data_IF_873326002537
#
_entry.id   IF_873326002537
#
_cell.length_a   1.000
_cell.length_b   1.000
_cell.length_c   1.000
_cell.angle_alpha   90.00
_cell.angle_beta   90.00
_cell.angle_gamma   90.00
#
_symmetry.space_group_name_H-M   'P 1'
#
loop_
_entity.id
_entity.type
_entity.pdbx_description
1 polymer ?
#
# COMPACT_ATOMS: atom_id res chain seq x y z
N UNK A 1 4.01 7.25 -48.31
CA UNK A 1 5.13 7.26 -47.25
C UNK A 1 4.97 8.97 -47.17
N UNK A 2 4.85 8.46 -45.49
CA UNK A 2 4.83 9.87 -44.80
C UNK A 2 5.86 9.60 -43.31
N UNK A 3 7.25 9.70 -43.71
CA UNK A 3 7.87 9.98 -42.25
C UNK A 3 7.44 11.43 -41.49
N UNK A 4 7.46 10.93 -40.55
CA UNK A 4 7.45 11.97 -39.92
C UNK A 4 8.85 12.40 -38.37
N UNK A 5 10.15 12.22 -38.86
CA UNK A 5 10.70 12.72 -37.99
C UNK A 5 10.36 13.47 -36.77
N UNK A 6 10.32 13.45 -35.33
CA UNK A 6 10.68 14.22 -34.13
C UNK A 6 11.57 14.30 -33.13
N UNK A 7 12.31 15.37 -34.02
CA UNK A 7 13.32 15.59 -32.45
C UNK A 7 12.95 15.61 -31.38
N UNK A 8 13.57 14.79 -30.22
CA UNK A 8 14.01 14.77 -29.03
C UNK A 8 15.36 14.96 -28.78
N UNK A 9 15.34 16.47 -28.56
CA UNK A 9 16.66 17.09 -27.86
C UNK A 9 16.38 17.56 -26.11
N UNK A 10 17.04 17.62 -25.42
CA UNK A 10 17.04 18.11 -24.20
C UNK A 10 17.03 17.28 -22.74
N UNK A 11 17.73 17.06 -22.29
CA UNK A 11 17.91 16.83 -21.01
C UNK A 11 17.33 17.42 -19.70
N UNK A 12 16.14 17.60 -18.77
CA UNK A 12 15.85 18.06 -17.75
C UNK A 12 16.31 16.76 -16.42
N UNK A 13 17.24 16.93 -16.08
CA UNK A 13 17.68 16.39 -14.51
C UNK A 13 17.22 17.58 -13.43
N UNK A 14 15.59 16.95 -12.60
CA UNK A 14 15.10 18.03 -11.54
C UNK A 14 13.86 17.78 -11.59
N UNK A 15 13.67 17.11 -10.23
CA UNK A 15 12.41 16.72 -9.56
C UNK A 15 11.37 18.05 -10.46
N UNK A 16 10.60 17.56 -11.03
CA UNK A 16 8.73 17.99 -11.06
C UNK A 16 7.70 16.88 -10.89
N UNK A 17 6.75 16.55 -10.01
CA UNK A 17 5.80 15.48 -9.91
C UNK A 17 4.86 16.95 -10.64
N UNK A 18 4.88 16.27 -12.37
CA UNK A 18 3.36 16.83 -12.43
C UNK A 18 2.14 15.94 -12.58
N UNK A 19 1.48 16.05 -11.61
CA UNK A 19 -0.31 15.66 -11.55
C UNK A 19 -0.84 16.20 -12.39
N UNK A 20 -0.81 15.30 -13.88
CA UNK A 20 -1.61 15.66 -14.96
C UNK A 20 -3.01 14.91 -14.78
N UNK A 21 -3.95 15.70 -14.33
CA UNK A 21 -5.08 15.26 -14.02
C UNK A 21 -5.68 14.23 -15.62
N UNK A 22 -5.85 13.42 -15.99
CA UNK A 22 -7.20 13.21 -17.15
C UNK A 22 -7.72 11.29 -16.97
N UNK A 23 -9.26 12.06 -17.01
CA UNK A 23 -10.29 10.64 -16.91
C UNK A 23 -9.63 9.33 -18.16
N UNK A 24 -10.09 8.19 -17.42
CA UNK A 24 -11.18 7.05 -17.56
C UNK A 24 -10.20 6.34 -18.88
N UNK A 25 -10.12 4.43 -18.29
CA UNK A 25 -10.10 3.81 -18.69
C UNK A 25 -9.53 2.71 -20.32
N UNK A 26 -8.79 2.44 -20.01
CA UNK A 26 -8.63 0.63 -20.26
C UNK A 26 -7.75 0.36 -20.84
N UNK A 27 -7.51 -0.74 -19.54
CA UNK A 27 -6.89 -2.41 -19.65
C UNK A 27 -7.21 -3.52 -19.39
N UNK A 28 -8.01 -4.21 -19.95
CA UNK A 28 -8.56 -5.12 -20.17
C UNK A 28 -7.05 -6.29 -20.71
N UNK A 29 -6.36 -6.37 -19.56
CA UNK A 29 -5.03 -7.46 -19.70
C UNK A 29 -3.77 -7.44 -18.41
N UNK A 30 -3.97 -8.34 -17.90
CA UNK A 30 -2.51 -8.46 -16.71
C UNK A 30 -2.02 -7.54 -16.10
N UNK A 31 -2.66 -6.57 -15.35
CA UNK A 31 -1.69 -5.19 -15.32
C UNK A 31 -2.26 -4.67 -13.60
N UNK A 32 -2.57 -6.00 -12.87
CA UNK A 32 -2.45 -5.87 -11.18
C UNK A 32 -1.99 -4.93 -10.52
N UNK A 33 -0.52 -4.48 -11.05
CA UNK A 33 0.56 -3.59 -10.47
C UNK A 33 0.01 -1.74 -10.48
N UNK A 34 -0.25 -1.88 -11.82
CA UNK A 34 -0.14 -0.04 -12.49
C UNK A 34 -1.63 -0.03 -12.17
N UNK A 35 -2.55 -0.58 -11.90
CA UNK A 35 -4.27 -0.71 -11.85
C UNK A 35 -3.96 -0.14 -10.55
N UNK A 36 -3.43 -0.80 -8.80
CA UNK A 36 -3.33 -0.73 -8.01
C UNK A 36 -2.43 0.94 -7.45
N UNK A 37 -1.18 0.59 -8.24
CA UNK A 37 -0.91 2.49 -7.74
C UNK A 37 -1.64 3.42 -8.20
N UNK A 38 -2.24 3.26 -9.26
CA UNK A 38 -2.98 4.73 -9.37
C UNK A 38 -4.12 4.72 -8.32
N UNK A 39 -4.60 3.86 -7.73
CA UNK A 39 -5.54 3.81 -6.44
C UNK A 39 -4.66 4.07 -5.18
N UNK A 40 -3.28 4.29 -4.92
CA UNK A 40 -3.02 4.74 -3.66
C UNK A 40 -3.51 6.12 -3.37
N UNK A 41 -3.45 7.03 -2.67
CA UNK A 41 -3.68 8.62 -1.79
C UNK A 41 -2.48 9.18 -2.13
N UNK A 42 -2.10 9.78 -1.76
CA UNK A 42 -1.04 11.03 -2.08
C UNK A 42 -0.69 10.59 -0.73
N UNK A 43 0.84 10.27 -0.13
CA UNK A 43 1.28 10.01 1.19
C UNK A 43 0.69 11.16 2.73
N UNK A 44 1.04 12.37 1.80
CA UNK A 44 0.65 13.41 2.94
C UNK A 44 -0.88 13.06 3.17
N UNK A 45 -1.59 12.74 2.46
CA UNK A 45 -3.38 12.68 2.54
C UNK A 45 -3.73 11.76 3.55
N UNK A 46 -2.41 10.48 3.90
CA UNK A 46 -2.53 9.15 4.74
C UNK A 46 -2.84 9.81 6.01
N UNK A 47 -3.65 9.67 7.04
CA UNK A 47 -3.67 9.27 8.32
C UNK A 47 -3.30 7.63 8.66
N UNK A 48 -1.87 8.11 8.75
CA UNK A 48 -1.46 6.15 9.00
C UNK A 48 -1.95 5.73 10.38
N UNK A 49 -2.28 6.33 11.58
CA UNK A 49 -3.05 6.17 12.45
C UNK A 49 -4.65 5.42 12.09
N UNK A 50 -4.89 5.78 11.62
CA UNK A 50 -6.43 5.63 11.57
C UNK A 50 -6.43 4.72 10.64
N UNK A 51 -5.72 4.60 9.32
CA UNK A 51 -5.04 3.15 8.63
C UNK A 51 -4.54 1.44 9.32
N UNK A 52 -3.43 2.34 10.58
CA UNK A 52 -3.68 1.31 11.23
C UNK A 52 -4.38 0.53 12.16
N UNK A 53 -5.26 1.43 13.07
CA UNK A 53 -6.15 1.02 13.67
C UNK A 53 -7.56 0.36 13.14
N UNK A 54 -7.72 0.71 11.42
CA UNK A 54 -8.90 0.31 10.67
C UNK A 54 -7.66 -1.50 10.50
N UNK A 55 -6.91 -1.48 10.16
CA UNK A 55 -6.18 -2.48 9.63
C UNK A 55 -6.51 -3.75 10.94
N UNK A 56 -6.21 -2.83 12.24
CA UNK A 56 -6.25 -3.76 12.91
C UNK A 56 -7.64 -4.75 13.58
N UNK A 57 -8.46 -4.01 13.54
CA UNK A 57 -9.99 -3.94 13.51
C UNK A 57 -10.54 -5.16 12.66
N UNK A 58 -10.12 -5.01 10.96
CA UNK A 58 -10.51 -6.30 10.26
C UNK A 58 -9.76 -7.13 10.56
N UNK A 59 -7.98 -7.58 10.41
CA UNK A 59 -7.11 -8.11 10.92
C UNK A 59 -7.73 -9.14 12.67
N UNK A 60 -8.44 -9.12 13.58
CA UNK A 60 -8.84 -8.75 14.67
C UNK A 60 -9.82 -9.93 14.26
N UNK A 61 -10.92 -9.96 13.40
CA UNK A 61 -11.74 -10.29 12.72
C UNK A 61 -11.70 -12.03 12.26
N UNK A 62 -9.87 -12.07 11.84
CA UNK A 62 -9.44 -13.93 11.70
C UNK A 62 -9.57 -14.52 12.95
N UNK A 63 -10.20 -15.35 12.99
CA UNK A 63 -10.20 -16.64 13.61
C UNK A 63 -8.82 -17.32 13.99
N UNK A 64 -8.04 -16.78 14.57
CA UNK A 64 -6.76 -17.53 14.23
C UNK A 64 -5.87 -17.74 15.65
N UNK A 65 -5.39 -19.07 15.74
CA UNK A 65 -4.77 -19.23 17.09
C UNK A 65 -3.55 -18.17 17.07
N UNK A 66 -2.87 -17.53 16.41
CA UNK A 66 -1.39 -16.22 15.79
C UNK A 66 -2.30 -15.22 16.08
N UNK A 67 -3.40 -14.95 16.50
CA UNK A 67 -4.04 -13.84 16.83
C UNK A 67 -3.35 -12.87 17.67
N UNK A 68 -2.99 -12.99 18.58
CA UNK A 68 -1.67 -12.40 19.57
C UNK A 68 -0.35 -12.07 19.03
N UNK A 69 -0.22 -12.62 17.82
CA UNK A 69 1.07 -12.33 17.11
C UNK A 69 1.14 -11.49 16.33
N UNK A 70 -0.42 -11.34 15.46
CA UNK A 70 -1.29 -10.19 14.68
C UNK A 70 -1.17 -9.06 15.71
N UNK A 71 -1.66 -8.99 16.49
CA UNK A 71 -2.13 -8.28 17.31
C UNK A 71 -0.82 -7.57 17.97
N UNK A 72 0.37 -8.40 18.31
CA UNK A 72 1.22 -7.43 19.20
C UNK A 72 2.06 -6.85 17.39
N UNK A 73 2.19 -7.53 16.73
CA UNK A 73 2.73 -6.58 15.68
C UNK A 73 2.00 -5.80 14.86
N UNK A 74 1.10 -5.35 15.31
CA UNK A 74 0.17 -4.01 14.11
C UNK A 74 0.48 -2.99 15.62
N UNK A 75 0.51 -3.38 16.58
CA UNK A 75 0.93 -2.21 17.84
C UNK A 75 2.12 -1.70 17.57
N UNK A 76 2.76 -2.48 17.65
CA UNK A 76 4.46 -2.35 17.26
C UNK A 76 4.31 -1.25 16.26
N UNK A 77 3.86 -1.64 15.27
CA UNK A 77 3.99 -0.72 13.93
C UNK A 77 2.99 0.82 14.37
N UNK A 78 1.85 0.34 15.07
CA UNK A 78 1.35 2.14 15.78
C UNK A 78 1.96 2.86 15.93
N UNK A 79 2.63 2.08 17.50
CA UNK A 79 4.07 2.98 18.48
C UNK A 79 5.05 3.27 17.55
N UNK A 80 5.16 2.59 16.91
CA UNK A 80 6.22 3.30 15.76
C UNK A 80 5.70 4.49 14.64
N UNK A 81 4.51 4.33 14.41
CA UNK A 81 4.30 5.50 13.71
C UNK A 81 3.39 6.53 14.53
N UNK A 82 3.43 6.50 15.71
CA UNK A 82 3.42 7.81 16.38
C UNK A 82 4.64 8.34 16.58
N UNK A 83 6.14 8.23 17.15
CA UNK A 83 6.99 8.81 16.96
C UNK A 83 6.70 10.10 16.47
N UNK A 84 7.44 11.04 16.75
CA UNK A 84 8.09 12.26 16.40
C UNK A 84 8.48 12.51 14.41
N UNK A 85 9.39 10.91 14.51
CA UNK A 85 10.11 10.99 13.64
C UNK A 85 9.58 9.25 13.24
N UNK A 86 9.10 8.83 12.83
CA UNK A 86 8.66 7.57 12.28
C UNK A 86 9.67 6.70 11.64
N UNK A 87 9.99 5.32 11.99
CA UNK A 87 10.75 4.37 10.93
C UNK A 87 9.53 3.79 9.84
N UNK A 88 9.86 4.28 9.05
CA UNK A 88 8.50 3.74 7.61
C UNK A 88 9.31 1.89 7.63
N UNK A 89 10.63 1.94 7.83
CA UNK A 89 11.18 0.32 7.58
C UNK A 89 10.74 -0.42 8.81
N UNK A 90 10.31 -0.11 9.79
CA UNK A 90 9.92 -0.60 10.97
C UNK A 90 8.49 -0.79 10.81
N UNK A 91 7.90 0.36 10.61
CA UNK A 91 6.23 0.26 10.44
C UNK A 91 5.99 -1.15 9.24
N UNK A 92 6.52 -0.93 8.19
CA UNK A 92 6.66 -1.81 6.91
C UNK A 92 6.54 -3.31 7.55
N UNK A 93 8.08 -2.96 7.62
CA UNK A 93 8.35 -4.84 8.27
C UNK A 93 6.98 -5.42 9.51
N UNK A 94 6.98 -4.87 10.58
CA UNK A 94 5.48 -4.95 11.35
C UNK A 94 4.79 -5.98 10.67
N UNK A 95 3.79 -4.24 9.59
CA UNK A 95 2.85 -5.06 8.23
C UNK A 95 3.54 -6.01 7.54
N UNK A 96 4.28 -6.07 7.34
CA UNK A 96 4.56 -7.61 6.20
C UNK A 96 4.61 -8.64 6.91
N UNK A 97 4.86 -8.47 8.61
CA UNK A 97 4.88 -10.08 9.56
C UNK A 97 3.37 -10.48 9.78
N UNK A 98 2.63 -8.72 10.16
CA UNK A 98 0.87 -9.02 10.08
C UNK A 98 0.38 -9.48 8.84
N UNK A 99 0.26 -9.68 7.51
CA UNK A 99 0.05 -9.86 6.15
C UNK A 99 0.55 -11.23 6.47
N UNK A 100 1.68 -11.86 6.62
CA UNK A 100 2.01 -12.97 6.09
C UNK A 100 1.75 -13.76 7.49
N UNK A 101 1.03 -13.75 8.43
CA UNK A 101 0.55 -14.40 9.46
C UNK A 101 -1.22 -14.32 8.99
N UNK A 102 -1.64 -13.55 9.01
CA UNK A 102 -3.20 -13.36 8.30
C UNK A 102 -3.49 -14.33 7.30
N UNK A 103 -2.37 -14.09 6.08
CA UNK A 103 -2.29 -15.04 4.90
C UNK A 103 -2.95 -16.46 5.08
N UNK A 104 -2.06 -16.84 6.25
CA UNK A 104 -2.24 -18.35 6.32
C UNK A 104 -3.91 -18.58 6.82
N UNK A 105 -4.63 -17.38 7.32
CA UNK A 105 -5.56 -17.97 7.65
C UNK A 105 -6.89 -18.42 6.26
N UNK A 106 -7.59 -19.23 6.82
CA UNK A 106 -8.39 -20.04 6.09
C UNK A 106 -9.63 -18.75 5.32
N UNK A 107 -10.08 -18.17 6.48
CA UNK A 107 -10.79 -16.67 6.28
C UNK A 107 -10.12 -15.72 5.57
N UNK A 108 -8.76 -15.64 5.40
CA UNK A 108 -8.51 -14.36 4.51
C UNK A 108 -8.88 -13.88 4.11
N UNK A 109 -9.20 -14.67 2.79
CA UNK A 109 -9.82 -14.23 1.25
C UNK A 109 -11.27 -13.52 1.65
N UNK A 110 -11.77 -13.92 2.71
CA UNK A 110 -13.47 -13.00 2.90
C UNK A 110 -12.79 -11.70 3.83
N UNK A 111 -12.11 -10.98 3.77
CA UNK A 111 -11.87 -10.00 4.73
C UNK A 111 -10.78 -9.20 3.58
N UNK A 112 -10.23 -9.50 2.76
CA UNK A 112 -9.05 -8.62 1.61
C UNK A 112 -9.54 -7.84 1.24
N UNK A 113 -11.27 -7.56 0.90
CA UNK A 113 -11.95 -6.80 0.37
C UNK A 113 -12.02 -5.41 1.73
N UNK A 114 -12.18 -5.51 2.58
CA UNK A 114 -12.06 -4.78 3.64
C UNK A 114 -10.56 -4.14 4.07
N UNK A 115 -9.49 -4.77 3.47
CA UNK A 115 -8.21 -4.32 4.04
C UNK A 115 -7.77 -3.77 2.63
N UNK A 116 -8.17 -3.91 1.72
CA UNK A 116 -7.45 -3.11 -0.05
C UNK A 116 -7.21 -1.36 0.64
N UNK A 117 -7.66 -0.91 0.82
CA UNK A 117 -8.03 0.38 0.98
C UNK A 117 -6.95 0.79 1.90
N UNK A 118 -7.02 0.63 2.90
CA UNK A 118 -6.23 0.57 4.40
C UNK A 118 -4.70 0.08 3.90
N UNK A 119 -4.39 -1.00 2.90
CA UNK A 119 -3.10 -1.63 2.82
C UNK A 119 -2.64 -0.21 1.69
N UNK A 120 -3.45 -0.08 0.78
CA UNK A 120 -3.10 0.91 -0.31
C UNK A 120 -2.71 2.23 0.45
N UNK A 121 -3.72 2.64 1.35
CA UNK A 121 -3.32 4.08 2.12
C UNK A 121 -1.88 3.49 2.62
N UNK A 122 -1.51 2.87 3.46
CA UNK A 122 -0.35 2.64 4.58
C UNK A 122 0.77 2.08 3.42
N UNK A 123 0.95 1.57 2.19
CA UNK A 123 1.74 1.31 1.67
C UNK A 123 1.92 2.44 0.63
N UNK A 124 1.23 3.41 0.33
CA UNK A 124 1.47 4.55 -0.40
C UNK A 124 2.33 6.03 0.97
N UNK A 125 2.11 5.83 2.25
CA UNK A 125 2.35 6.46 3.09
C UNK A 125 4.11 6.04 4.11
N UNK A 126 4.03 4.54 3.59
CA UNK A 126 5.83 3.52 3.68
C UNK A 126 6.43 4.12 2.30
N UNK A 127 5.65 4.50 1.29
CA UNK A 127 6.41 4.48 0.35
C UNK A 127 6.91 3.13 -0.84
N UNK A 128 7.61 4.14 -1.62
CA UNK A 128 7.61 2.41 -2.96
C UNK A 128 8.82 1.26 -2.37
N UNK A 129 9.30 1.67 -1.50
CA UNK A 129 9.54 0.13 -0.75
C UNK A 129 9.26 -0.95 -0.62
N UNK A 130 7.68 -0.59 -0.05
CA UNK A 130 6.63 -1.18 1.07
C UNK A 130 5.45 -1.02 -0.48
N UNK A 131 5.61 -1.21 -0.98
CA UNK A 131 4.46 -1.18 -2.60
C UNK A 131 4.16 -2.70 -2.33
N UNK A 132 5.55 -3.81 -1.86
CA UNK A 132 5.02 -5.21 -1.71
C UNK A 132 4.01 -5.88 -1.25
N UNK A 133 3.54 -4.42 -0.29
CA UNK A 133 2.51 -4.91 0.28
C UNK A 133 1.32 -5.83 -0.17
N UNK A 134 1.05 -4.80 -1.31
CA UNK A 134 -0.14 -4.65 -1.99
C UNK A 134 -0.35 -6.35 -2.31
N UNK A 135 0.65 -6.87 -2.94
CA UNK A 135 1.06 -8.34 -3.23
C UNK A 135 0.17 -9.05 -2.25
N UNK A 136 -0.71 -8.71 -1.22
CA UNK A 136 -1.36 -9.60 0.43
C UNK A 136 -2.67 -9.63 -0.45
N UNK A 137 -3.35 -8.51 -0.90
CA UNK A 137 -4.71 -7.98 -1.61
C UNK A 137 -5.14 -8.42 -2.84
N UNK A 138 -4.19 -8.50 -3.94
CA UNK A 138 -4.16 -9.02 -5.22
C UNK A 138 -3.36 -8.82 -6.12
#
# INVERSE_FOLDING_TARGET
MSQSSIHIGGSVSGSNVMFAGDNNSTVVGNNNVTDIRNKMPAPETVDIRKELAALREILMKLDTPESGKIDRAITDAEEEASKPEPDKDEVGSALERVMKAAQKVGTFKTIVTMLEPHVLSVSAWLGTNWHSLTKFIG
#
